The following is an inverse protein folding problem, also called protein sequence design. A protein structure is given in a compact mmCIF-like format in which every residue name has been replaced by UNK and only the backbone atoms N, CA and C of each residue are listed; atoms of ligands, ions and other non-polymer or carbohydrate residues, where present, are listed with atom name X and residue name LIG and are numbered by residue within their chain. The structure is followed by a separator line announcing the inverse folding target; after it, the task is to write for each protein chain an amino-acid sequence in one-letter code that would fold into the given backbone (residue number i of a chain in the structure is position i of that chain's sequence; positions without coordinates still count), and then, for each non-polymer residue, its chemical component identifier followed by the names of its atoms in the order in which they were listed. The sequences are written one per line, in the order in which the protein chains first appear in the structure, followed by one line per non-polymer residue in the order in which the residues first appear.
data_IF_877756031931
#
_entry.id   IF_877756031931
#
_cell.length_a   1.000
_cell.length_b   1.000
_cell.length_c   1.000
_cell.angle_alpha   90.00
_cell.angle_beta   90.00
_cell.angle_gamma   90.00
#
_symmetry.space_group_name_H-M   'P 1'
#
loop_
_entity.id
_entity.type
_entity.pdbx_description
1 polymer ?
#
# COMPACT_ATOMS: atom_id res chain seq x y z
N UNK A 1 -42.47 30.25 -17.59
CA UNK A 1 -41.69 29.41 -17.95
C UNK A 1 -40.65 28.44 -17.77
N UNK A 2 -40.74 26.93 -16.68
CA UNK A 2 -40.30 26.60 -15.98
C UNK A 2 -38.65 26.27 -16.94
N UNK A 3 -37.70 26.57 -16.86
CA UNK A 3 -36.26 26.21 -17.40
C UNK A 3 -35.53 25.32 -17.04
N UNK A 4 -36.23 23.91 -17.26
CA UNK A 4 -35.94 22.50 -16.57
C UNK A 4 -34.84 22.38 -17.71
N UNK A 5 -33.18 23.15 -17.62
CA UNK A 5 -32.17 22.73 -18.12
C UNK A 5 -31.69 21.77 -17.17
N UNK A 6 -31.52 20.62 -16.93
CA UNK A 6 -31.34 19.27 -15.91
C UNK A 6 -29.71 19.12 -16.60
N UNK A 7 -28.81 20.46 -16.19
CA UNK A 7 -27.64 20.33 -15.79
C UNK A 7 -26.90 18.97 -15.32
N UNK A 8 -27.00 18.03 -16.80
CA UNK A 8 -26.34 16.87 -16.32
C UNK A 8 -24.81 17.09 -16.69
N UNK A 9 -24.15 17.29 -16.11
CA UNK A 9 -22.13 17.70 -16.02
C UNK A 9 -22.16 16.15 -16.67
N UNK A 10 -20.85 16.09 -16.77
CA UNK A 10 -19.96 15.98 -18.15
C UNK A 10 -19.86 13.81 -17.97
N UNK A 11 -20.63 13.15 -18.04
CA UNK A 11 -20.59 12.02 -17.18
C UNK A 11 -21.08 11.04 -18.68
N UNK A 12 -20.44 10.88 -19.23
CA UNK A 12 -20.82 9.97 -20.60
C UNK A 12 -19.66 8.70 -21.03
N UNK A 13 -19.80 7.88 -21.17
CA UNK A 13 -18.81 7.00 -21.74
C UNK A 13 -18.98 7.08 -22.66
N UNK A 14 -17.95 7.29 -23.69
CA UNK A 14 -17.90 7.53 -24.85
C UNK A 14 -18.01 7.00 -25.68
N UNK A 15 -18.74 6.28 -26.67
CA UNK A 15 -19.47 5.63 -27.40
C UNK A 15 -18.10 5.16 -28.39
N UNK A 16 -17.16 6.24 -28.29
CA UNK A 16 -16.10 5.87 -29.36
C UNK A 16 -14.98 4.83 -28.76
N UNK A 17 -15.02 4.41 -27.37
CA UNK A 17 -14.20 3.86 -26.98
C UNK A 17 -14.41 2.21 -26.89
N UNK A 18 -16.18 2.57 -26.63
CA UNK A 18 -16.74 1.31 -26.29
C UNK A 18 -16.65 0.44 -27.89
N UNK A 19 -16.67 1.12 -28.82
CA UNK A 19 -16.31 0.56 -30.17
C UNK A 19 -14.97 0.26 -30.83
N UNK A 20 -14.03 1.25 -29.85
CA UNK A 20 -12.83 1.17 -30.24
C UNK A 20 -12.20 -0.46 -29.13
N UNK A 21 -12.71 -0.53 -28.07
CA UNK A 21 -12.30 -1.99 -27.21
C UNK A 21 -12.98 -3.30 -27.62
N UNK A 22 -14.32 -3.14 -28.50
CA UNK A 22 -15.03 -4.50 -29.98
C UNK A 22 -14.01 -4.14 -30.52
N UNK A 23 -12.81 -3.55 -31.27
CA UNK A 23 -11.98 -3.44 -32.74
C UNK A 23 -13.14 -3.58 -33.86
N UNK A 24 -14.29 -2.16 -33.54
CA UNK A 24 -15.37 -1.98 -34.73
C UNK A 24 -14.97 -0.96 -35.62
N UNK A 25 -15.45 -0.98 -36.47
CA UNK A 25 -15.16 1.15 -37.36
C UNK A 25 -16.70 1.68 -37.31
N UNK A 26 -16.52 2.88 -37.32
CA UNK A 26 -18.03 3.66 -36.82
C UNK A 26 -18.82 3.24 -38.14
N UNK A 27 -18.62 2.58 -39.27
CA UNK A 27 -19.31 1.83 -40.37
C UNK A 27 -19.93 0.74 -39.70
N UNK A 28 -18.99 -0.04 -38.52
CA UNK A 28 -19.60 -1.40 -38.44
C UNK A 28 -21.17 -1.08 -37.31
N UNK A 29 -20.48 -0.21 -36.20
CA UNK A 29 -21.40 0.30 -35.25
C UNK A 29 -22.89 0.77 -36.14
N UNK A 30 -22.38 1.42 -37.23
CA UNK A 30 -23.86 2.44 -37.49
C UNK A 30 -24.65 1.10 -37.83
N UNK A 31 -24.31 -0.17 -38.51
CA UNK A 31 -24.89 -0.77 -39.25
C UNK A 31 -25.29 -1.71 -37.95
N UNK A 32 -24.70 -1.81 -37.02
CA UNK A 32 -25.45 -2.63 -35.53
C UNK A 32 -26.36 -2.05 -34.43
N UNK A 33 -26.10 -1.00 -34.57
CA UNK A 33 -27.50 -0.01 -34.27
C UNK A 33 -28.24 0.21 -35.08
N UNK A 34 -28.20 0.54 -36.35
CA UNK A 34 -29.35 0.41 -37.81
C UNK A 34 -29.34 2.27 -37.58
N UNK A 35 -28.25 2.91 -37.63
CA UNK A 35 -28.10 4.19 -37.96
C UNK A 35 -27.69 4.40 -39.24
N UNK A 36 -27.19 6.04 -39.76
CA UNK A 36 -26.05 6.24 -41.14
C UNK A 36 -24.69 6.69 -40.20
N UNK A 37 -23.77 6.19 -40.56
CA UNK A 37 -22.18 6.32 -40.30
C UNK A 37 -21.97 7.74 -39.63
N UNK A 38 -23.15 8.90 -40.15
CA UNK A 38 -22.92 10.29 -39.88
C UNK A 38 -23.38 10.35 -38.78
N UNK A 39 -24.55 9.37 -38.38
CA UNK A 39 -25.21 9.49 -36.92
C UNK A 39 -24.42 9.06 -35.86
N UNK A 40 -23.51 8.14 -35.85
CA UNK A 40 -22.57 7.69 -35.44
C UNK A 40 -21.26 8.63 -34.61
N UNK A 41 -20.63 9.21 -35.93
CA UNK A 41 -19.80 10.21 -35.86
C UNK A 41 -20.46 11.48 -35.21
N UNK A 42 -21.60 11.96 -34.97
CA UNK A 42 -22.36 12.82 -34.22
C UNK A 42 -22.62 12.36 -32.83
N UNK A 43 -22.50 11.06 -32.51
CA UNK A 43 -22.54 10.51 -31.29
C UNK A 43 -21.63 10.04 -30.17
N UNK A 44 -20.21 10.30 -31.29
CA UNK A 44 -19.04 10.07 -30.83
C UNK A 44 -18.12 11.62 -30.07
N UNK A 45 -18.86 12.85 -30.88
CA UNK A 45 -18.70 13.93 -30.50
C UNK A 45 -18.80 14.17 -28.98
N UNK A 46 -18.11 15.38 -27.82
CA UNK A 46 -18.62 15.97 -26.92
C UNK A 46 -19.86 16.12 -27.02
N UNK A 47 -20.77 16.15 -25.73
CA UNK A 47 -21.99 16.67 -25.59
C UNK A 47 -23.04 16.51 -26.72
N UNK A 48 -22.68 15.16 -27.26
CA UNK A 48 -23.73 14.67 -28.46
C UNK A 48 -25.14 14.19 -27.29
N UNK A 49 -26.47 15.38 -28.16
CA UNK A 49 -27.33 14.57 -27.10
C UNK A 49 -28.34 13.56 -28.09
N UNK A 50 -28.26 12.22 -27.81
CA UNK A 50 -28.49 10.91 -28.22
C UNK A 50 -29.72 10.61 -27.73
N UNK A 51 -30.84 10.71 -28.40
CA UNK A 51 -32.33 10.20 -28.42
C UNK A 51 -32.23 8.84 -27.95
N UNK A 52 -32.86 8.48 -26.86
CA UNK A 52 -33.16 7.43 -25.52
C UNK A 52 -33.34 6.37 -26.13
N UNK A 53 -33.97 5.85 -27.61
CA UNK A 53 -34.48 5.04 -28.66
C UNK A 53 -32.69 4.45 -28.96
N UNK A 54 -31.74 5.26 -29.26
CA UNK A 54 -30.59 4.88 -30.04
C UNK A 54 -29.90 4.39 -28.79
N UNK A 55 -29.95 5.27 -27.36
CA UNK A 55 -28.54 5.11 -26.19
C UNK A 55 -29.48 3.50 -25.79
N UNK A 56 -30.28 3.12 -25.62
CA UNK A 56 -31.04 1.66 -25.45
C UNK A 56 -30.21 0.53 -26.48
N UNK A 57 -29.78 0.63 -27.74
CA UNK A 57 -29.91 0.32 -28.97
C UNK A 57 -27.95 -0.26 -28.56
N UNK A 58 -27.54 0.90 -28.30
CA UNK A 58 -26.12 1.25 -27.80
C UNK A 58 -25.75 0.56 -26.72
N UNK A 59 -26.94 0.85 -25.59
CA UNK A 59 -26.68 0.12 -24.61
C UNK A 59 -26.79 -1.44 -24.39
N UNK A 60 -27.84 -2.21 -25.10
CA UNK A 60 -27.90 -3.79 -25.56
C UNK A 60 -26.64 -3.96 -26.07
N UNK A 61 -26.13 -3.23 -27.45
CA UNK A 61 -24.90 -3.84 -27.92
C UNK A 61 -23.91 -4.18 -26.83
N UNK A 62 -23.77 -3.33 -26.22
CA UNK A 62 -22.15 -3.40 -25.34
C UNK A 62 -22.49 -4.01 -23.71
N UNK A 63 -23.95 -4.90 -23.68
CA UNK A 63 -24.56 -5.76 -22.60
C UNK A 63 -24.27 -4.28 -21.38
N UNK A 64 -24.76 -3.15 -21.48
CA UNK A 64 -24.49 -2.26 -20.60
C UNK A 64 -26.40 -1.77 -20.13
N UNK A 65 -26.31 -1.52 -19.09
CA UNK A 65 -27.20 -0.45 -18.89
C UNK A 65 -27.20 0.63 -19.26
N UNK A 66 -28.65 1.95 -19.67
CA UNK A 66 -28.19 2.56 -19.92
C UNK A 66 -27.23 3.93 -18.67
N UNK A 67 -27.41 3.54 -17.54
CA UNK A 67 -26.94 4.12 -16.46
C UNK A 67 -25.25 4.25 -16.22
N UNK A 68 -25.03 2.76 -16.76
CA UNK A 68 -23.64 2.55 -16.77
C UNK A 68 -23.16 3.14 -18.01
N UNK A 69 -24.28 3.44 -19.35
CA UNK A 69 -23.13 4.60 -20.57
C UNK A 69 -23.05 5.32 -19.75
N UNK A 70 -23.62 6.26 -18.96
CA UNK A 70 -23.56 7.60 -18.25
C UNK A 70 -22.18 7.60 -16.59
N UNK A 71 -21.83 6.09 -16.73
CA UNK A 71 -20.89 6.68 -15.96
C UNK A 71 -19.64 7.00 -16.49
N UNK A 72 -18.47 7.69 -15.55
CA UNK A 72 -18.06 8.53 -16.42
C UNK A 72 -16.74 7.65 -17.14
N UNK A 73 -15.90 8.52 -17.85
CA UNK A 73 -14.24 7.93 -18.79
C UNK A 73 -13.55 7.13 -17.43
N UNK A 74 -13.54 5.95 -17.58
CA UNK A 74 -12.31 5.37 -17.50
C UNK A 74 -11.42 6.11 -17.90
N UNK A 75 -10.27 6.76 -17.76
CA UNK A 75 -8.99 7.08 -17.88
C UNK A 75 -8.28 6.55 -18.93
N UNK A 76 -7.90 6.97 -19.79
CA UNK A 76 -7.02 6.37 -20.94
C UNK A 76 -5.68 5.79 -20.34
N UNK A 77 -5.75 5.92 -19.13
CA UNK A 77 -5.21 5.25 -17.91
C UNK A 77 -5.47 3.74 -17.98
N UNK A 78 -6.88 3.11 -18.75
CA UNK A 78 -7.51 1.97 -18.86
C UNK A 78 -6.74 1.08 -19.55
N UNK A 79 -6.06 1.62 -20.36
CA UNK A 79 -4.50 0.74 -20.82
C UNK A 79 -3.58 -0.03 -19.69
N UNK A 80 -3.92 0.86 -18.62
CA UNK A 80 -3.35 0.31 -17.46
C UNK A 80 -3.88 -0.38 -16.67
N UNK A 81 -5.17 -1.52 -16.86
CA UNK A 81 -5.07 -2.39 -16.24
C UNK A 81 -4.21 -3.72 -16.25
N UNK A 82 -3.10 -3.04 -15.89
CA UNK A 82 -2.04 -3.77 -15.14
C UNK A 82 -3.47 -4.05 -14.22
N UNK A 83 -3.75 -4.91 -13.63
CA UNK A 83 -3.97 -6.09 -12.32
C UNK A 83 -2.39 -5.65 -12.15
N UNK A 84 -2.00 -4.91 -11.41
CA UNK A 84 -0.27 -4.93 -11.40
C UNK A 84 -0.69 -6.34 -10.40
N UNK A 85 0.56 -7.23 -11.26
CA UNK A 85 0.64 -8.77 -10.72
C UNK A 85 1.10 -8.24 -9.34
N UNK A 86 0.91 -9.10 -8.45
CA UNK A 86 1.30 -9.40 -7.31
C UNK A 86 2.71 -9.77 -7.59
N UNK A 87 4.03 -8.70 -6.97
CA UNK A 87 5.22 -8.81 -7.34
C UNK A 87 6.02 -9.10 -6.41
N UNK A 88 7.07 -9.64 -6.47
CA UNK A 88 8.04 -9.97 -5.01
C UNK A 88 8.92 -8.65 -5.15
N UNK A 89 9.19 -8.52 -3.70
CA UNK A 89 10.18 -7.35 -3.69
C UNK A 89 11.02 -7.26 -2.29
N UNK A 90 12.04 -7.48 -2.28
CA UNK A 90 12.49 -7.76 -0.92
C UNK A 90 12.61 -8.87 -0.11
N UNK A 91 12.22 -9.92 -0.58
CA UNK A 91 11.51 -11.11 0.37
C UNK A 91 10.02 -11.13 0.34
N UNK A 92 9.13 -10.04 -0.13
CA UNK A 92 8.21 -9.71 0.38
C UNK A 92 7.37 -9.70 -0.74
N UNK A 93 5.61 -10.19 -1.11
CA UNK A 93 5.14 -10.14 -2.18
C UNK A 93 4.03 -9.62 -1.73
N UNK A 94 3.86 -8.40 -2.76
CA UNK A 94 3.13 -7.61 -2.70
C UNK A 94 2.14 -7.34 -3.82
N UNK A 95 0.41 -7.40 -2.83
CA UNK A 95 -0.64 -7.46 -3.95
C UNK A 95 -1.54 -5.47 -3.92
N UNK A 96 -1.31 -5.32 -5.00
CA UNK A 96 -2.04 -4.06 -5.34
C UNK A 96 -3.61 -3.85 -4.90
N UNK A 97 -3.99 -2.83 -4.52
CA UNK A 97 -5.19 -3.06 -4.80
C UNK A 97 -5.79 -1.69 -5.08
N UNK A 98 -7.09 -1.45 -5.06
CA UNK A 98 -7.27 0.08 -5.51
C UNK A 98 -7.52 1.20 -4.72
N UNK A 99 -7.42 2.31 -5.00
CA UNK A 99 -6.54 3.69 -4.45
C UNK A 99 -5.33 3.57 -4.01
N UNK A 100 -4.69 2.98 -4.27
CA UNK A 100 -3.14 2.98 -4.29
C UNK A 100 -2.87 2.82 -2.81
N UNK A 101 -3.39 1.41 -2.23
CA UNK A 101 -3.03 0.73 -1.53
C UNK A 101 -2.63 -0.73 -1.72
N UNK A 102 -1.93 -1.26 -0.69
CA UNK A 102 -0.87 -2.91 -1.13
C UNK A 102 -1.14 -3.31 0.09
N UNK A 103 -1.85 -5.03 -0.44
CA UNK A 103 -1.88 -5.81 0.61
C UNK A 103 0.01 -6.46 0.74
N UNK A 104 0.63 -6.00 1.76
CA UNK A 104 1.95 -6.97 1.99
C UNK A 104 2.42 -8.09 2.43
N UNK A 105 2.43 -8.97 1.77
CA UNK A 105 3.08 -10.62 2.36
C UNK A 105 4.55 -10.53 3.12
N UNK A 106 4.71 -10.52 4.29
CA UNK A 106 6.01 -9.89 4.84
C UNK A 106 6.19 -11.06 5.77
N UNK A 107 8.16 -11.40 5.38
CA UNK A 107 8.21 -12.44 6.64
C UNK A 107 8.06 -12.36 8.00
N UNK A 108 7.54 -13.57 8.64
CA UNK A 108 7.25 -12.70 10.22
C UNK A 108 8.13 -13.61 11.52
N UNK A 109 8.57 -13.26 12.18
CA UNK A 109 9.49 -13.75 13.25
C UNK A 109 9.20 -13.89 14.32
N UNK A 110 8.25 -14.92 14.61
CA UNK A 110 7.59 -15.05 15.73
C UNK A 110 8.59 -15.19 16.89
N UNK A 111 8.31 -14.65 18.27
CA UNK A 111 9.23 -14.38 19.47
C UNK A 111 10.09 -16.25 19.53
N UNK A 112 9.92 -16.69 19.48
CA UNK A 112 10.30 -18.09 19.73
C UNK A 112 10.97 -18.44 18.70
N UNK A 113 10.96 -17.66 17.40
CA UNK A 113 12.24 -17.76 16.34
C UNK A 113 12.99 -16.69 16.43
N UNK A 114 13.20 -15.60 17.37
CA UNK A 114 13.62 -14.49 17.47
C UNK A 114 15.34 -14.53 17.37
N UNK A 115 15.46 -16.01 18.24
CA UNK A 115 17.57 -16.45 18.41
C UNK A 115 18.01 -17.06 16.90
N UNK A 116 16.65 -17.59 16.38
CA UNK A 116 17.19 -18.21 14.65
C UNK A 116 17.35 -17.01 13.69
N UNK A 117 17.17 -16.07 13.72
CA UNK A 117 16.70 -14.70 13.15
C UNK A 117 18.41 -14.24 13.17
N UNK A 118 18.44 -13.86 14.70
CA UNK A 118 19.85 -12.89 15.09
C UNK A 118 20.99 -14.17 14.58
N UNK A 119 21.37 -15.33 14.69
CA UNK A 119 21.97 -15.96 14.38
C UNK A 119 22.31 -16.09 12.59
N UNK A 120 21.23 -16.37 12.11
CA UNK A 120 21.21 -16.74 10.49
C UNK A 120 21.85 -15.20 9.60
N UNK A 121 21.02 -13.97 10.75
CA UNK A 121 21.93 -12.91 10.08
C UNK A 121 23.70 -12.81 10.61
N UNK A 122 24.16 -12.85 11.41
CA UNK A 122 25.28 -13.16 12.01
C UNK A 122 26.24 -14.30 11.21
N UNK A 123 26.34 -16.01 10.60
CA UNK A 123 26.42 -16.39 10.09
C UNK A 123 26.05 -16.42 8.57
N UNK A 124 25.84 -15.24 8.37
CA UNK A 124 25.22 -15.63 6.87
C UNK A 124 24.45 -16.20 5.93
N UNK A 125 23.69 -17.04 6.97
CA UNK A 125 23.00 -17.82 6.42
C UNK A 125 21.21 -17.63 6.56
N UNK A 126 20.51 -17.49 5.52
CA UNK A 126 18.87 -16.65 5.60
C UNK A 126 18.44 -18.05 5.33
N UNK A 127 18.43 -18.46 5.90
CA UNK A 127 17.14 -19.52 6.03
C UNK A 127 15.68 -19.19 5.56
N UNK A 128 14.96 -20.17 5.25
CA UNK A 128 13.55 -19.83 4.85
C UNK A 128 12.58 -19.34 5.30
N UNK A 129 12.13 -18.17 6.41
CA UNK A 129 11.25 -18.16 7.15
C UNK A 129 10.11 -18.61 6.77
N UNK A 130 9.42 -19.28 7.47
CA UNK A 130 8.15 -20.10 7.18
C UNK A 130 7.42 -19.20 7.36
N UNK A 131 6.98 -18.28 8.16
CA UNK A 131 5.74 -17.35 8.53
C UNK A 131 6.01 -16.22 7.58
N UNK A 132 4.64 -15.91 7.40
CA UNK A 132 4.59 -14.52 6.46
C UNK A 132 2.74 -13.75 7.13
N UNK A 133 3.49 -12.87 7.55
CA UNK A 133 2.03 -12.18 7.71
C UNK A 133 1.56 -10.81 6.90
N UNK A 134 0.43 -10.61 6.48
CA UNK A 134 -0.27 -9.72 5.76
C UNK A 134 -0.58 -8.54 6.52
N UNK A 135 -0.22 -7.53 5.97
CA UNK A 135 -0.37 -6.25 6.37
C UNK A 135 -1.40 -4.98 5.08
N UNK A 136 -2.04 -4.03 5.37
CA UNK A 136 -2.78 -3.04 4.50
C UNK A 136 -1.92 -1.79 4.78
N UNK A 137 -0.90 -0.87 3.46
CA UNK A 137 -0.17 -0.11 3.15
C UNK A 137 -0.67 0.68 2.66
N UNK A 138 -0.02 2.15 2.68
CA UNK A 138 -1.03 3.28 1.71
C UNK A 138 0.22 3.44 0.68
N UNK A 139 1.29 2.90 1.25
CA UNK A 139 2.45 3.37 0.16
C UNK A 139 4.12 2.35 0.02
N UNK A 140 4.79 2.24 -0.68
CA UNK A 140 5.83 1.00 -0.84
C UNK A 140 7.09 1.70 -0.61
N UNK A 141 7.86 1.28 0.54
CA UNK A 141 9.17 1.58 1.12
C UNK A 141 10.43 0.90 -0.18
N UNK A 142 11.65 1.80 -0.31
CA UNK A 142 12.52 0.79 -1.09
C UNK A 142 13.34 -0.60 -0.20
N UNK A 143 12.61 0.09 0.83
CA UNK A 143 13.88 -1.38 1.41
C UNK A 143 12.68 -2.41 1.99
N UNK A 144 13.45 -3.43 2.66
CA UNK A 144 12.67 -4.51 3.13
C UNK A 144 11.67 -4.47 4.42
N UNK A 145 9.98 -4.96 3.75
CA UNK A 145 9.89 -4.96 5.17
C UNK A 145 9.52 -6.43 5.67
N UNK A 146 9.80 -6.47 7.41
CA UNK A 146 9.84 -7.52 8.10
C UNK A 146 8.65 -7.49 9.53
N UNK A 147 7.90 -8.55 9.53
CA UNK A 147 7.36 -8.94 10.99
C UNK A 147 7.69 -9.31 12.24
N UNK A 148 7.39 -8.60 13.00
CA UNK A 148 7.24 -9.09 14.32
C UNK A 148 7.05 -9.52 15.39
N UNK A 149 6.50 -10.58 16.06
CA UNK A 149 5.86 -10.50 17.15
C UNK A 149 6.55 -10.23 18.40
N UNK A 150 5.76 -8.74 18.98
CA UNK A 150 6.38 -8.17 20.43
C UNK A 150 6.22 -9.54 21.41
N UNK A 151 7.28 -9.10 22.51
CA UNK A 151 7.89 -10.08 23.82
C UNK A 151 8.17 -8.56 24.64
N UNK A 152 7.35 -8.75 25.70
CA UNK A 152 6.97 -7.86 26.84
C UNK A 152 5.93 -6.67 26.56
N UNK A 153 6.23 -6.26 27.73
CA UNK A 153 4.99 -4.74 27.71
C UNK A 153 5.85 -3.74 28.17
N UNK A 154 6.89 -3.12 27.64
CA UNK A 154 7.70 -2.22 27.55
C UNK A 154 7.26 -0.85 27.01
N UNK A 155 6.77 -1.44 25.53
CA UNK A 155 6.15 -0.16 24.73
C UNK A 155 4.40 -0.43 25.21
N UNK A 156 3.84 -0.66 26.44
CA UNK A 156 2.53 -0.91 26.41
C UNK A 156 2.19 0.72 27.62
N UNK A 157 1.68 1.37 27.68
CA UNK A 157 1.02 2.32 28.73
C UNK A 157 -0.65 2.33 28.69
N UNK A 158 -0.97 1.97 27.74
CA UNK A 158 -2.48 1.65 27.48
C UNK A 158 -3.13 2.42 26.35
N UNK A 159 -2.04 3.34 25.98
CA UNK A 159 -2.46 4.26 24.61
C UNK A 159 -3.23 3.76 23.45
N UNK A 160 -3.67 4.31 22.74
CA UNK A 160 -3.72 4.48 21.28
C UNK A 160 -2.21 3.65 20.58
N UNK A 161 -1.15 4.31 20.81
CA UNK A 161 0.13 4.16 19.73
C UNK A 161 0.84 3.19 20.87
N UNK A 162 0.35 2.43 22.00
CA UNK A 162 1.08 1.23 22.37
C UNK A 162 1.40 0.25 22.01
N UNK A 163 2.01 -0.48 22.23
CA UNK A 163 2.67 -1.75 21.20
C UNK A 163 2.64 -2.96 22.72
N UNK A 164 1.62 -3.87 22.85
CA UNK A 164 1.75 -4.81 23.81
C UNK A 164 2.54 -5.63 23.46
N UNK A 165 2.57 -6.90 24.42
CA UNK A 165 3.22 -8.29 24.36
C UNK A 165 1.85 -8.54 22.99
N UNK A 166 2.97 -9.47 22.25
CA UNK A 166 1.67 -10.32 21.42
C UNK A 166 1.10 -9.87 20.13
N UNK A 167 1.84 -8.57 20.08
CA UNK A 167 1.03 -7.52 18.70
C UNK A 167 2.37 -7.93 17.70
N UNK A 168 1.64 -7.88 16.78
CA UNK A 168 2.21 -8.43 15.73
C UNK A 168 2.78 -7.23 15.13
N UNK A 169 4.47 -6.37 14.33
CA UNK A 169 4.14 -4.85 13.89
C UNK A 169 4.66 -5.62 12.64
N UNK A 170 4.84 -4.75 11.34
CA UNK A 170 5.42 -4.27 10.49
C UNK A 170 6.59 -3.28 10.41
N UNK A 171 7.35 -4.03 10.13
CA UNK A 171 8.95 -2.92 10.23
C UNK A 171 9.31 -2.84 9.15
N UNK A 172 9.95 -1.67 8.49
CA UNK A 172 10.79 -0.96 7.44
C UNK A 172 11.44 -1.34 7.46
N UNK A 173 13.16 -1.74 6.89
CA UNK A 173 14.11 -1.97 7.56
C UNK A 173 14.62 -0.26 6.66
N UNK A 174 15.77 -0.12 7.83
CA UNK A 174 16.90 1.21 7.34
C UNK A 174 17.82 0.80 6.58
N UNK A 175 18.11 1.84 5.32
CA UNK A 175 19.08 1.21 4.61
C UNK A 175 20.50 2.31 5.75
N UNK A 176 21.62 1.06 5.85
CA UNK A 176 22.80 1.88 6.34
C UNK A 176 23.32 3.13 6.00
N UNK A 177 22.65 3.84 4.75
CA UNK A 177 23.18 4.80 4.71
C UNK A 177 22.60 6.42 5.19
N UNK A 178 20.98 5.74 5.44
CA UNK A 178 20.04 6.50 6.38
C UNK A 178 20.34 6.90 6.98
N UNK A 179 21.07 5.78 8.10
CA UNK A 179 21.30 6.42 9.29
C UNK A 179 22.68 7.14 9.85
N UNK A 180 23.30 7.54 9.16
CA UNK A 180 23.95 8.56 8.82
C UNK A 180 23.36 10.32 8.09
N UNK A 181 22.57 9.81 7.31
CA UNK A 181 22.32 11.58 7.00
C UNK A 181 20.45 11.79 7.78
N UNK A 182 19.89 10.89 8.16
CA UNK A 182 18.70 11.16 8.78
C UNK A 182 18.67 11.01 10.07
N UNK A 183 19.31 11.74 10.71
CA UNK A 183 19.63 11.47 12.36
C UNK A 183 18.80 12.61 13.17
N UNK A 184 18.20 12.94 11.94
CA UNK A 184 16.82 14.33 12.67
C UNK A 184 15.42 13.79 12.11
N UNK A 185 15.12 12.24 11.23
CA UNK A 185 14.44 11.48 10.81
C UNK A 185 13.79 10.82 11.48
N UNK A 186 14.64 10.43 12.62
CA UNK A 186 14.63 8.80 12.85
C UNK A 186 13.87 9.37 14.53
N UNK A 187 13.58 10.13 15.03
CA UNK A 187 13.22 10.79 16.18
C UNK A 187 11.53 10.44 16.19
N UNK A 188 10.99 9.76 17.86
CA UNK A 188 9.79 10.49 18.21
C UNK A 188 9.19 9.01 17.23
N UNK A 189 9.19 7.89 16.76
CA UNK A 189 9.23 7.09 16.17
C UNK A 189 9.46 5.46 17.03
N UNK A 190 8.29 4.47 17.01
CA UNK A 190 8.63 2.89 17.65
C UNK A 190 9.67 2.21 16.57
N UNK A 191 10.81 1.77 16.67
CA UNK A 191 11.06 0.69 15.84
C UNK A 191 11.55 -0.30 16.36
N UNK A 192 11.92 -1.83 15.93
CA UNK A 192 12.45 -2.49 16.06
C UNK A 192 14.17 -2.71 15.46
N UNK A 193 14.85 -2.89 16.59
CA UNK A 193 16.30 -2.86 16.91
C UNK A 193 16.32 -4.64 17.36
N UNK A 194 17.10 -5.14 15.97
CA UNK A 194 18.22 -6.51 16.29
C UNK A 194 19.27 -6.28 16.50
N UNK A 195 19.33 -6.33 17.74
CA UNK A 195 20.80 -6.64 18.43
C UNK A 195 21.12 -8.17 17.84
N UNK A 196 22.49 -8.40 18.15
CA UNK A 196 23.63 -9.34 18.66
C UNK A 196 22.94 -10.51 19.70
N UNK A 197 22.21 -10.24 20.56
CA UNK A 197 21.73 -10.86 21.83
C UNK A 197 20.21 -10.77 22.10
N UNK A 198 19.86 -10.19 21.49
CA UNK A 198 17.82 -9.71 21.39
C UNK A 198 17.04 -8.97 20.50
N UNK A 199 16.26 -9.18 20.29
CA UNK A 199 15.11 -8.29 19.71
C UNK A 199 14.03 -6.95 20.36
N UNK A 200 14.06 -5.94 20.07
CA UNK A 200 13.86 -5.20 20.87
C UNK A 200 12.65 -3.83 20.07
N UNK A 201 11.40 -3.68 20.67
CA UNK A 201 10.78 -2.44 20.22
C UNK A 201 10.72 -1.41 20.75
N UNK A 202 11.40 -0.23 20.96
CA UNK A 202 11.93 1.08 21.48
C UNK A 202 11.44 2.01 20.91
N UNK A 203 11.11 3.22 21.49
CA UNK A 203 10.79 4.59 21.27
C UNK A 203 12.05 5.53 20.99
N UNK A 204 12.97 5.57 19.85
CA UNK A 204 13.46 6.00 19.51
C UNK A 204 13.66 7.60 19.65
N UNK A 205 14.21 8.31 20.25
CA UNK A 205 14.24 9.79 20.80
C UNK A 205 15.46 10.56 20.90
N UNK A 206 16.67 9.95 20.08
CA UNK A 206 17.84 10.40 19.68
C UNK A 206 18.78 10.13 19.40
N UNK A 207 19.65 10.86 18.75
CA UNK A 207 20.56 9.80 18.78
C UNK A 207 21.85 10.67 18.77
N UNK A 208 22.95 10.05 19.48
CA UNK A 208 24.52 10.71 20.02
C UNK A 208 25.48 10.80 18.90
N UNK A 209 25.78 11.29 18.34
CA UNK A 209 26.97 11.05 17.38
C UNK A 209 28.43 10.62 18.00
N UNK A 210 28.64 11.68 18.88
CA UNK A 210 30.07 11.04 19.86
C UNK A 210 30.19 9.82 20.19
N UNK A 211 28.97 8.93 20.60
CA UNK A 211 29.48 7.43 21.27
C UNK A 211 28.80 6.79 20.26
N UNK A 212 28.07 7.16 19.19
CA UNK A 212 27.37 6.56 17.80
C UNK A 212 26.40 5.36 18.73
N UNK A 213 25.03 6.19 19.09
CA UNK A 213 24.42 5.37 19.89
C UNK A 213 23.05 6.06 19.84
N UNK A 214 21.71 5.10 19.92
CA UNK A 214 20.56 5.72 19.91
C UNK A 214 20.07 5.88 21.28
N UNK A 215 19.03 6.22 21.78
CA UNK A 215 18.74 6.92 22.86
C UNK A 215 17.33 6.17 22.67
N UNK A 216 17.48 4.94 23.69
CA UNK A 216 16.23 4.04 23.58
C UNK A 216 14.71 4.84 24.67
N UNK A 217 13.85 4.55 24.35
CA UNK A 217 12.80 5.21 25.27
C UNK A 217 11.67 4.34 25.51
N UNK A 218 11.01 4.06 26.92
CA UNK A 218 9.88 2.60 26.73
C UNK A 218 8.78 3.53 27.07
N UNK A 219 7.70 3.15 26.47
CA UNK A 219 6.14 4.12 26.55
C UNK A 219 5.69 3.36 27.80
N UNK A 220 5.97 2.27 28.54
CA UNK A 220 5.54 1.85 29.61
C UNK A 220 6.81 2.40 30.73
N UNK A 221 6.02 3.12 31.61
CA UNK A 221 6.90 3.78 32.60
C UNK A 221 6.80 3.40 34.22
N UNK A 222 6.14 1.84 34.03
CA UNK A 222 7.07 1.41 35.33
C UNK A 222 8.16 0.89 35.61
N UNK A 223 8.60 0.62 36.86
CA UNK A 223 9.59 0.73 37.38
C UNK A 223 11.27 -0.29 36.81
N UNK A 224 10.54 -1.42 36.48
CA UNK A 224 11.08 -2.82 35.61
C UNK A 224 11.49 -1.86 34.38
N UNK A 225 11.26 -1.09 33.43
CA UNK A 225 11.20 -0.30 32.07
C UNK A 225 12.21 0.93 32.70
N UNK A 226 13.64 0.87 32.49
CA UNK A 226 14.15 1.91 32.46
C UNK A 226 14.96 2.22 30.82
N UNK A 227 14.85 3.81 30.45
CA UNK A 227 15.26 4.32 29.43
C UNK A 227 16.69 4.35 29.66
N UNK A 228 17.44 3.79 28.42
CA UNK A 228 18.79 3.61 28.12
C UNK A 228 19.29 3.81 26.69
N UNK A 229 20.40 4.38 26.47
CA UNK A 229 21.08 4.28 25.19
C UNK A 229 21.65 2.90 24.75
N UNK A 230 21.76 2.82 23.24
CA UNK A 230 22.46 1.64 22.82
C UNK A 230 23.29 1.96 21.62
N UNK A 231 24.84 1.31 22.11
CA UNK A 231 25.59 1.55 20.59
C UNK A 231 24.91 0.95 19.57
N UNK A 232 25.42 1.32 18.47
CA UNK A 232 24.82 1.31 16.92
C UNK A 232 25.50 -0.29 16.76
N UNK A 233 26.79 -0.28 17.01
CA UNK A 233 27.41 -1.42 16.47
C UNK A 233 26.89 -2.79 17.09
N UNK A 234 26.24 -2.69 18.30
CA UNK A 234 25.93 -3.76 18.90
C UNK A 234 24.14 -4.13 18.00
N UNK A 235 23.49 -3.57 16.91
CA UNK A 235 22.68 -3.05 16.34
C UNK A 235 22.63 -3.95 14.88
N UNK A 236 22.48 -5.31 14.62
CA UNK A 236 22.80 -6.15 13.28
C UNK A 236 22.09 -5.44 12.38
N UNK A 237 20.51 -4.53 12.89
CA UNK A 237 19.56 -4.71 11.79
C UNK A 237 18.51 -3.61 12.38
N UNK A 238 17.93 -2.49 11.92
CA UNK A 238 16.99 -1.36 11.88
C UNK A 238 15.65 -1.14 11.34
N UNK A 239 14.34 -1.34 11.89
CA UNK A 239 13.56 -1.51 11.29
C UNK A 239 12.32 -0.21 11.42
N UNK A 240 12.09 0.68 10.99
CA UNK A 240 10.78 1.75 11.38
C UNK A 240 9.73 0.68 11.62
N UNK A 241 8.85 1.07 12.80
CA UNK A 241 7.42 0.81 12.87
C UNK A 241 5.98 1.10 11.84
N UNK A 242 5.85 0.94 11.01
CA UNK A 242 4.77 1.31 10.05
C UNK A 242 3.42 1.05 10.24
N UNK A 243 2.93 0.01 10.53
CA UNK A 243 1.71 -1.15 11.11
C UNK A 243 1.91 -1.43 12.59
N UNK A 244 0.84 -1.95 13.05
CA UNK A 244 0.81 -3.08 14.11
C UNK A 244 -0.66 -3.48 13.96
N UNK A 245 -0.88 -5.09 14.39
CA UNK A 245 -2.31 -5.60 14.56
C UNK A 245 -1.66 -5.73 16.30
N UNK A 246 -2.77 -5.98 16.51
CA UNK A 246 -3.32 -6.14 18.32
C UNK A 246 -4.36 -7.24 18.39
#
# INVERSE_FOLDING_TARGET
MRNNITQYSNYMYAIKQLRRKKNLSQSDLALEIGVSLRTIQLYEKKDANIPIKNLTKIAAYFDLSIAELYLQEVNEAQETYIRRQPFTKNGSVFYPMDHGKYLVMAPLILTEHQNEYIESLVENDFGKSTFQSGFIVDFLGDEAYRAFEISGNSMDDGSIVAIPNKAIVLGLKLGRTALEKENKTMCNKPYILVCRDRIICKWITGFNGKENAVYCQNLNKSPEYQDFELPLDDILEIFEVVKKQL
#
